data_IF_731795206076
#
_entry.id   IF_731795206076
#
_cell.length_a   1.000
_cell.length_b   1.000
_cell.length_c   1.000
_cell.angle_alpha   90.00
_cell.angle_beta   90.00
_cell.angle_gamma   90.00
#
_symmetry.space_group_name_H-M   'P 1'
#
loop_
_entity.id
_entity.type
_entity.pdbx_description
1 polymer ?
#
# COMPACT_ATOMS: atom_id res chain seq x y z
N UNK A 1 3.61 43.38 19.35
CA UNK A 1 4.67 42.26 19.08
C UNK A 1 5.23 42.01 17.53
N UNK A 2 6.15 42.28 17.19
CA UNK A 2 7.14 42.56 15.64
C UNK A 2 7.43 41.10 15.54
N UNK A 3 6.57 40.39 14.76
CA UNK A 3 6.93 38.94 14.17
C UNK A 3 8.29 39.16 13.14
N UNK A 4 9.46 38.70 13.14
CA UNK A 4 10.31 38.60 12.48
C UNK A 4 9.65 37.30 11.35
N UNK A 5 9.19 38.18 10.34
CA UNK A 5 8.57 36.53 9.21
C UNK A 5 9.89 35.45 8.97
N UNK A 6 11.15 35.91 9.01
CA UNK A 6 12.03 35.31 8.19
C UNK A 6 12.90 34.10 9.60
N UNK A 7 12.25 34.42 11.13
CA UNK A 7 12.44 34.15 11.95
C UNK A 7 11.25 32.41 12.44
N UNK A 8 10.18 33.39 11.92
CA UNK A 8 9.04 32.39 12.34
C UNK A 8 8.69 31.43 11.34
N UNK A 9 9.19 31.93 9.90
CA UNK A 9 9.26 31.01 8.54
C UNK A 9 10.13 29.52 9.67
N UNK A 10 11.52 30.18 9.78
CA UNK A 10 12.25 29.05 10.02
C UNK A 10 11.80 27.67 11.03
N UNK A 11 11.20 28.34 11.98
CA UNK A 11 10.79 27.65 13.43
C UNK A 11 9.75 26.46 12.76
N UNK A 12 9.18 27.15 11.61
CA UNK A 12 7.94 26.18 10.93
C UNK A 12 8.50 25.21 10.25
N UNK A 13 9.46 25.37 9.60
CA UNK A 13 9.67 24.04 8.70
C UNK A 13 10.86 23.31 9.67
N UNK A 14 11.58 23.91 11.01
CA UNK A 14 11.57 23.02 11.47
C UNK A 14 11.20 21.94 12.16
N UNK A 15 9.75 22.83 12.75
CA UNK A 15 8.94 22.07 13.00
C UNK A 15 8.19 20.92 12.35
N UNK A 16 8.01 21.54 11.16
CA UNK A 16 7.22 20.03 10.29
C UNK A 16 8.25 19.25 10.03
N UNK A 17 9.78 19.58 9.87
CA UNK A 17 10.57 18.58 9.42
C UNK A 17 10.80 17.31 10.62
N UNK A 18 10.47 18.04 11.74
CA UNK A 18 10.42 16.93 13.43
C UNK A 18 9.21 16.27 13.19
N UNK A 19 8.24 16.39 12.54
CA UNK A 19 6.94 16.07 12.25
C UNK A 19 7.09 14.81 11.70
N UNK A 20 7.36 15.21 9.94
CA UNK A 20 8.05 14.76 9.18
C UNK A 20 8.82 13.57 9.40
N UNK A 21 9.65 13.60 10.26
CA UNK A 21 11.02 12.25 10.90
C UNK A 21 10.13 11.76 11.68
N UNK A 22 9.32 12.09 12.82
CA UNK A 22 8.73 11.53 14.01
C UNK A 22 7.83 10.72 13.24
N UNK A 23 7.10 10.93 11.81
CA UNK A 23 5.97 10.10 11.34
C UNK A 23 6.68 8.70 10.57
N UNK A 24 7.69 8.58 10.49
CA UNK A 24 8.43 7.56 10.04
C UNK A 24 8.85 6.62 10.89
N UNK A 25 8.44 6.89 12.03
CA UNK A 25 8.31 5.77 13.21
C UNK A 25 7.32 4.86 13.53
N UNK A 26 6.16 5.32 12.34
CA UNK A 26 5.12 4.48 12.79
C UNK A 26 4.76 3.73 11.25
N UNK A 27 5.32 2.55 11.59
CA UNK A 27 5.22 1.51 9.88
C UNK A 27 3.61 1.39 9.78
N UNK A 28 3.36 1.03 8.88
CA UNK A 28 2.30 0.37 8.44
C UNK A 28 2.51 -1.51 8.19
N UNK A 29 1.59 -2.26 8.38
CA UNK A 29 1.65 -3.89 8.14
C UNK A 29 1.48 -4.07 6.61
N UNK A 30 2.56 -4.35 6.21
CA UNK A 30 2.36 -5.13 4.94
C UNK A 30 1.54 -6.14 4.56
N UNK A 31 1.56 -6.25 3.34
CA UNK A 31 0.45 -7.45 2.55
C UNK A 31 1.41 -8.32 1.96
N UNK A 32 2.46 -9.32 2.38
CA UNK A 32 2.97 -9.86 2.18
C UNK A 32 2.89 -11.54 2.35
N UNK A 33 2.46 -12.39 1.62
CA UNK A 33 2.66 -13.58 1.83
C UNK A 33 3.41 -14.65 0.70
N UNK A 34 4.12 -15.24 1.28
CA UNK A 34 4.45 -16.94 0.11
C UNK A 34 3.70 -17.79 -0.16
N UNK A 35 2.38 -17.66 0.32
CA UNK A 35 1.41 -18.60 0.30
C UNK A 35 0.18 -18.11 -0.71
N UNK A 36 -0.15 -19.15 -1.45
CA UNK A 36 -0.83 -19.17 -2.95
C UNK A 36 -2.11 -20.38 -2.42
N UNK A 37 -2.86 -19.80 -2.01
CA UNK A 37 -4.19 -20.21 -1.19
C UNK A 37 -5.25 -21.45 -2.28
N UNK A 38 -5.63 -22.33 -2.12
CA UNK A 38 -6.43 -23.35 -3.24
C UNK A 38 -7.40 -22.15 -3.58
N UNK A 39 -8.00 -21.09 -3.12
CA UNK A 39 -9.43 -20.62 -3.07
C UNK A 39 -8.94 -19.32 -4.81
N UNK A 40 -7.63 -19.23 -4.58
CA UNK A 40 -6.58 -18.21 -5.74
C UNK A 40 -7.77 -18.37 -7.14
N UNK A 41 -7.94 -17.12 -7.62
CA UNK A 41 -8.62 -16.91 -8.64
C UNK A 41 -8.09 -18.54 -10.29
N UNK A 42 -6.46 -18.22 -10.23
CA UNK A 42 -5.53 -19.01 -11.09
C UNK A 42 -5.44 -20.26 -10.70
N UNK A 43 -6.22 -20.78 -9.51
CA UNK A 43 -6.08 -22.18 -9.26
C UNK A 43 -7.55 -22.91 -9.49
N UNK A 44 -8.89 -21.90 -9.38
CA UNK A 44 -10.13 -22.30 -9.24
C UNK A 44 -10.49 -22.10 -11.23
N UNK A 45 -9.64 -21.05 -11.64
CA UNK A 45 -10.23 -21.37 -13.23
C UNK A 45 -8.82 -21.68 -13.96
N UNK A 46 -9.34 -21.99 -15.19
CA UNK A 46 -8.19 -22.25 -16.30
C UNK A 46 -7.99 -20.95 -16.87
N UNK A 47 -7.38 -20.16 -16.37
CA UNK A 47 -6.86 -18.95 -16.72
C UNK A 47 -5.87 -18.95 -18.14
N UNK A 48 -5.83 -18.38 -19.32
CA UNK A 48 -4.98 -18.24 -20.44
C UNK A 48 -3.96 -17.70 -19.95
N UNK A 49 -2.70 -17.65 -20.63
CA UNK A 49 -1.35 -16.76 -20.48
C UNK A 49 -1.17 -15.82 -20.07
N UNK A 50 -1.85 -14.87 -21.53
CA UNK A 50 -1.75 -13.66 -21.59
C UNK A 50 -2.48 -13.03 -20.74
N UNK A 51 -3.79 -13.47 -19.93
CA UNK A 51 -5.10 -12.64 -18.96
C UNK A 51 -4.21 -12.84 -17.62
N UNK A 52 -3.44 -13.91 -17.73
CA UNK A 52 -2.60 -14.02 -16.27
C UNK A 52 -1.63 -13.28 -15.94
N UNK A 53 -0.98 -12.58 -17.20
CA UNK A 53 0.33 -11.80 -16.92
C UNK A 53 -0.70 -10.34 -16.87
N UNK A 54 -1.87 -9.67 -17.34
CA UNK A 54 -3.03 -8.95 -17.42
C UNK A 54 -3.05 -8.35 -15.89
N UNK A 55 -3.47 -9.76 -15.06
CA UNK A 55 -4.08 -9.47 -13.55
C UNK A 55 -3.37 -9.62 -12.28
N UNK A 56 -2.11 -10.22 -13.20
CA UNK A 56 -1.09 -10.28 -12.00
C UNK A 56 -0.38 -8.70 -11.94
N UNK A 57 -0.30 -8.28 -12.89
CA UNK A 57 0.23 -6.78 -13.37
C UNK A 57 -0.17 -5.56 -13.24
N UNK A 58 -1.61 -6.07 -13.26
CA UNK A 58 -3.02 -4.66 -13.11
C UNK A 58 -3.66 -4.85 -11.63
N UNK A 59 -3.85 -6.34 -10.91
CA UNK A 59 -4.63 -6.13 -10.11
C UNK A 59 -4.27 -7.53 -9.04
N UNK A 60 -3.76 -7.91 -9.09
CA UNK A 60 -3.17 -8.71 -8.10
C UNK A 60 -2.24 -8.01 -6.93
N UNK A 61 -1.75 -6.83 -6.96
CA UNK A 61 -0.94 -6.00 -6.21
C UNK A 61 -1.75 -5.19 -5.07
N UNK A 62 -3.26 -4.89 -5.70
CA UNK A 62 -3.85 -4.42 -4.92
C UNK A 62 -5.31 -5.42 -4.23
N UNK A 63 -5.63 -6.27 -4.91
CA UNK A 63 -6.64 -7.41 -4.91
C UNK A 63 -6.33 -8.74 -4.52
N UNK A 64 -5.01 -9.27 -3.52
CA UNK A 64 -4.66 -10.47 -3.01
C UNK A 64 -4.10 -10.36 -1.59
N UNK A 65 -3.45 -11.46 -2.04
CA UNK A 65 -2.95 -11.55 -0.33
C UNK A 65 -1.42 -10.96 -0.81
N UNK A 66 -0.90 -10.91 -1.61
CA UNK A 66 0.60 -10.46 -1.74
C UNK A 66 0.51 -9.44 -2.82
N UNK A 67 1.58 -8.58 -2.31
CA UNK A 67 1.36 -7.16 -3.13
C UNK A 67 3.31 -6.77 -3.48
N UNK A 68 3.22 -6.24 -4.77
CA UNK A 68 4.45 -5.90 -5.09
C UNK A 68 4.79 -4.25 -4.67
N UNK A 69 5.46 -4.03 -3.85
CA UNK A 69 4.94 -2.42 -3.69
C UNK A 69 6.29 -2.02 -4.19
N UNK A 70 5.81 -0.80 -4.57
CA UNK A 70 6.64 0.71 -5.01
C UNK A 70 8.11 0.92 -3.89
N UNK A 71 8.78 1.35 -4.24
CA UNK A 71 9.92 1.80 -3.55
C UNK A 71 9.22 3.08 -2.35
N UNK A 72 8.09 3.83 -2.84
CA UNK A 72 7.56 5.03 -1.60
C UNK A 72 6.57 4.36 -0.65
N UNK A 73 6.06 3.07 -0.81
CA UNK A 73 5.59 2.77 -0.03
C UNK A 73 6.12 2.25 1.63
N UNK A 74 7.68 2.80 1.47
CA UNK A 74 8.53 3.10 2.47
C UNK A 74 8.43 4.25 3.46
N UNK A 75 7.74 5.51 2.77
CA UNK A 75 7.70 6.89 3.62
C UNK A 75 6.32 7.07 3.92
N UNK A 76 6.19 7.76 4.91
CA UNK A 76 4.72 8.08 5.37
C UNK A 76 4.78 9.51 5.53
N UNK A 77 3.53 9.93 4.91
CA UNK A 77 2.68 9.25 5.26
C UNK A 77 1.69 7.96 3.89
N UNK A 78 2.94 7.83 2.69
CA UNK A 78 2.05 7.47 1.38
C UNK A 78 2.24 5.72 1.86
N UNK A 79 2.77 5.55 2.90
CA UNK A 79 2.72 4.28 3.09
C UNK A 79 1.59 3.96 3.74
N UNK A 80 0.88 4.47 4.83
CA UNK A 80 -0.18 4.47 5.15
C UNK A 80 -1.79 4.51 4.24
N UNK A 81 -1.75 5.40 3.50
CA UNK A 81 -2.42 5.44 1.97
C UNK A 81 -2.77 4.37 1.14
N UNK A 82 -1.77 4.24 1.12
CA UNK A 82 -1.53 2.59 0.35
C UNK A 82 -2.27 1.22 1.23
N UNK A 83 -1.74 1.32 2.50
CA UNK A 83 -2.43 0.06 2.59
C UNK A 83 -3.54 0.08 3.32
N UNK A 84 -4.20 1.41 3.46
CA UNK A 84 -5.54 1.72 3.41
C UNK A 84 -6.56 1.46 2.06
N UNK A 85 -6.12 1.46 1.15
CA UNK A 85 -6.40 1.25 -0.18
C UNK A 85 -6.19 -0.15 -0.52
N UNK A 86 -5.35 -0.91 -0.37
CA UNK A 86 -5.30 -2.04 -0.52
C UNK A 86 -6.37 -2.73 0.30
N UNK A 87 -6.20 -2.63 1.65
CA UNK A 87 -7.13 -3.33 2.38
C UNK A 87 -8.41 -3.27 1.71
N UNK A 88 -8.77 -1.63 2.04
CA UNK A 88 -10.28 -1.59 0.84
C UNK A 88 -10.55 -2.27 -0.10
N UNK A 89 -9.56 -1.89 -1.44
CA UNK A 89 -9.81 -2.99 -2.14
C UNK A 89 -9.98 -4.49 -2.62
N UNK A 90 -9.21 -5.17 -1.06
CA UNK A 90 -9.64 -6.51 -0.92
C UNK A 90 -10.79 -6.65 -0.28
N UNK A 91 -11.22 -6.12 0.21
CA UNK A 91 -12.88 -6.01 1.17
C UNK A 91 -14.00 -5.89 0.24
N UNK A 92 -13.54 -5.56 -1.01
CA UNK A 92 -14.32 -5.41 -2.56
C UNK A 92 -14.02 -6.36 -3.07
N UNK A 93 -12.55 -6.96 -3.53
CA UNK A 93 -12.40 -8.12 -4.82
C UNK A 93 -10.48 -8.36 -3.97
N UNK A 94 -10.52 -9.89 -3.92
CA UNK A 94 -9.29 -10.69 -3.17
C UNK A 94 -9.50 -11.92 -3.91
N UNK A 95 -8.74 -11.68 -4.94
CA UNK A 95 -8.28 -12.64 -6.26
C UNK A 95 -7.66 -14.19 -5.61
N UNK A 96 -6.67 -13.73 -3.68
CA UNK A 96 -6.80 -14.59 -3.37
C UNK A 96 -7.50 -15.71 -2.32
N UNK A 97 -9.06 -15.23 -2.30
CA UNK A 97 -9.64 -15.76 -1.42
C UNK A 97 -10.70 -15.93 -2.69
N UNK A 98 -10.88 -15.87 -3.92
CA UNK A 98 -11.72 -16.06 -4.62
C UNK A 98 -12.93 -16.97 -4.86
N UNK A 99 -12.08 -18.30 -4.36
CA UNK A 99 -12.87 -19.65 -4.71
C UNK A 99 -13.71 -19.91 -3.46
N UNK A 100 -13.79 -18.75 -2.29
CA UNK A 100 -14.26 -18.56 -1.07
C UNK A 100 -15.92 -17.43 -1.61
N UNK A 101 -15.80 -16.88 -2.58
CA UNK A 101 -17.29 -16.01 -2.52
C UNK A 101 -18.31 -16.82 -2.69
#
# INVERSE_FOLDING_TARGET
MRFNLKSTAKIAVLFAFVLFVGLQFIPSKRNESNRILETDFEKTFRVPSEIRTILKTACYDCHSNNTRYPWYNRLQPAAWFMEGHITEGKEELNFSDFGSY
#
